data_IF_145679507312
#
_entry.id   IF_145679507312
#
_cell.length_a   1.000
_cell.length_b   1.000
_cell.length_c   1.000
_cell.angle_alpha   90.00
_cell.angle_beta   90.00
_cell.angle_gamma   90.00
#
_symmetry.space_group_name_H-M   'P 1'
#
loop_
_entity.id
_entity.type
_entity.pdbx_description
1 polymer ?
#
# COMPACT_ATOMS: atom_id res chain seq x y z
N UNK A 1 -3.10 -6.03 -18.57
CA UNK A 1 -2.66 -4.10 -18.37
C UNK A 1 -1.51 -4.21 -17.76
N UNK A 2 -0.42 -3.07 -18.39
CA UNK A 2 0.81 -3.48 -17.99
C UNK A 2 0.52 -2.64 -16.69
N UNK A 3 1.54 -2.82 -15.86
CA UNK A 3 1.83 -2.29 -14.68
C UNK A 3 2.77 -0.97 -14.63
N UNK A 4 2.32 0.04 -14.44
CA UNK A 4 3.38 1.25 -14.68
C UNK A 4 4.44 1.21 -13.55
N UNK A 5 5.14 0.54 -13.44
CA UNK A 5 6.42 0.46 -12.51
C UNK A 5 7.26 1.72 -12.30
N UNK A 6 7.13 2.75 -13.08
CA UNK A 6 7.93 3.56 -13.13
C UNK A 6 7.01 4.86 -12.55
N UNK A 7 5.75 4.88 -12.38
CA UNK A 7 5.29 6.13 -11.57
C UNK A 7 5.60 5.94 -10.11
N UNK A 8 5.16 7.52 -9.79
CA UNK A 8 5.49 7.96 -8.45
C UNK A 8 4.75 7.05 -7.74
N UNK A 9 3.35 6.79 -7.92
CA UNK A 9 2.15 6.10 -7.18
C UNK A 9 2.58 4.52 -6.73
N UNK A 10 3.61 3.92 -8.20
CA UNK A 10 3.68 2.13 -7.70
C UNK A 10 4.43 2.22 -7.45
N UNK A 11 5.70 3.09 -7.21
CA UNK A 11 7.18 3.02 -6.18
C UNK A 11 6.69 3.33 -4.94
N UNK A 12 5.93 4.00 -4.71
CA UNK A 12 5.81 4.73 -3.07
C UNK A 12 4.83 3.20 -2.70
N UNK A 13 3.52 2.43 -3.35
CA UNK A 13 2.88 1.48 -2.90
C UNK A 13 3.92 -0.01 -2.65
N UNK A 14 5.04 0.14 -3.64
CA UNK A 14 5.87 -0.94 -3.85
C UNK A 14 6.89 -0.84 -2.14
N UNK A 15 6.98 0.62 -2.03
CA UNK A 15 7.96 0.83 -1.20
C UNK A 15 7.40 0.56 0.68
N UNK A 16 5.84 1.22 0.45
CA UNK A 16 4.78 0.82 1.89
C UNK A 16 5.24 -0.70 1.79
N UNK A 17 4.68 -1.39 1.03
CA UNK A 17 4.25 -3.31 1.00
C UNK A 17 5.62 -3.69 1.92
N UNK A 18 6.73 -3.50 1.11
CA UNK A 18 8.15 -3.88 1.90
C UNK A 18 8.19 -3.46 2.98
N UNK A 19 7.87 -1.82 3.41
CA UNK A 19 8.21 -1.45 4.71
C UNK A 19 6.90 -2.37 5.90
N UNK A 20 6.22 -3.02 5.17
CA UNK A 20 5.33 -4.06 5.80
C UNK A 20 5.74 -5.16 6.40
N UNK A 21 6.47 -5.47 5.10
CA UNK A 21 6.79 -7.05 5.38
C UNK A 21 8.30 -6.83 5.94
N UNK A 22 9.14 -6.05 6.35
CA UNK A 22 9.98 -5.80 6.74
C UNK A 22 9.88 -5.26 8.24
N UNK A 23 8.73 -5.17 8.58
CA UNK A 23 7.95 -5.28 9.83
C UNK A 23 8.67 -3.63 10.59
N UNK A 24 8.75 -2.64 9.72
CA UNK A 24 9.60 -1.38 9.41
C UNK A 24 7.94 -0.47 9.56
N UNK A 25 7.12 -0.36 10.61
CA UNK A 25 5.93 0.31 10.53
C UNK A 25 6.32 1.51 10.84
N UNK A 26 6.85 1.94 11.45
CA UNK A 26 7.49 3.53 11.20
C UNK A 26 8.17 3.93 10.05
N UNK A 27 9.03 3.28 9.29
CA UNK A 27 8.56 4.03 8.05
C UNK A 27 7.59 3.79 7.23
N UNK A 28 6.47 2.57 6.64
CA UNK A 28 5.23 2.81 6.53
C UNK A 28 4.31 3.84 6.96
N UNK A 29 4.52 4.02 8.14
CA UNK A 29 3.55 5.18 8.55
C UNK A 29 4.13 6.59 7.64
N UNK A 30 5.69 6.77 7.97
CA UNK A 30 6.04 8.13 6.84
C UNK A 30 5.93 8.14 5.70
N UNK A 31 5.12 7.19 5.43
CA UNK A 31 4.48 7.31 3.64
C UNK A 31 3.05 7.71 3.79
N UNK A 32 2.53 7.96 4.74
CA UNK A 32 1.13 8.18 5.04
C UNK A 32 0.93 9.33 4.56
N UNK A 33 -0.34 10.24 4.22
CA UNK A 33 -0.61 11.48 3.89
C UNK A 33 -1.13 11.60 5.81
N UNK A 34 -1.12 13.03 5.88
CA UNK A 34 -1.05 13.43 7.55
C UNK A 34 -2.50 13.29 7.90
N UNK A 35 -3.48 13.16 6.90
CA UNK A 35 -4.87 12.68 7.45
C UNK A 35 -4.96 11.19 7.83
N UNK A 36 -4.29 10.53 6.96
CA UNK A 36 -3.99 9.05 7.78
C UNK A 36 -3.50 8.67 8.25
N UNK A 37 -2.23 9.16 8.65
CA UNK A 37 -1.63 9.38 10.17
C UNK A 37 -2.31 9.84 11.50
N UNK A 38 -3.28 10.71 10.83
CA UNK A 38 -3.95 10.66 12.18
C UNK A 38 -4.96 9.71 12.94
N UNK A 39 -5.10 8.73 11.84
CA UNK A 39 -6.35 7.86 11.99
C UNK A 39 -5.35 6.73 12.12
N UNK A 40 -4.30 6.22 11.90
CA UNK A 40 -3.49 5.06 11.90
C UNK A 40 -2.18 4.77 12.52
N UNK A 41 -1.86 4.37 13.61
CA UNK A 41 -0.28 4.70 14.32
C UNK A 41 0.36 3.38 13.60
N UNK A 42 1.43 3.51 13.71
CA UNK A 42 2.48 2.53 13.72
C UNK A 42 1.86 1.01 14.16
N UNK A 43 0.96 1.25 15.58
CA UNK A 43 1.10 -0.23 16.07
C UNK A 43 0.05 -0.46 15.60
N UNK A 44 -0.88 0.55 14.78
CA UNK A 44 -2.07 -0.16 14.15
C UNK A 44 -2.10 -0.80 12.56
N UNK A 45 -1.03 -0.03 12.14
CA UNK A 45 -0.47 -0.94 10.82
C UNK A 45 0.09 -2.39 11.21
N UNK A 46 0.63 -2.44 12.25
CA UNK A 46 1.31 -3.56 12.38
C UNK A 46 0.34 -4.78 12.94
N UNK A 47 -1.03 -4.55 13.68
CA UNK A 47 -2.16 -5.24 14.20
C UNK A 47 -2.94 -5.57 12.75
N UNK A 48 -3.16 -4.73 12.14
CA UNK A 48 -3.60 -4.84 11.14
C UNK A 48 -3.10 -6.38 9.95
N UNK A 49 -1.84 -6.04 9.61
CA UNK A 49 -1.13 -6.48 9.04
C UNK A 49 -0.80 -8.00 9.62
N UNK A 50 -0.40 -7.80 11.39
CA UNK A 50 -0.65 -9.64 11.90
C UNK A 50 -1.65 -10.52 11.28
N UNK A 51 -2.55 -9.44 11.72
CA UNK A 51 -3.58 -10.48 11.33
C UNK A 51 -4.19 -10.62 10.02
N UNK A 52 -3.53 -9.98 9.07
CA UNK A 52 -3.65 -10.50 7.84
C UNK A 52 -3.14 -11.57 7.01
N UNK A 53 -2.04 -12.10 7.95
CA UNK A 53 -0.68 -13.09 7.93
C UNK A 53 -1.15 -14.26 8.61
N UNK A 54 -2.00 -13.89 10.01
CA UNK A 54 -1.89 -15.09 10.65
C UNK A 54 -2.50 -16.37 10.28
N UNK A 55 -2.81 -16.99 9.19
CA UNK A 55 -3.50 -17.98 9.02
C UNK A 55 -2.73 -18.78 8.07
N UNK A 56 -1.38 -17.87 7.89
CA UNK A 56 -0.13 -18.37 7.23
C UNK A 56 0.86 -18.84 8.07
N UNK A 57 1.46 -20.09 7.96
CA UNK A 57 2.65 -20.08 7.90
C UNK A 57 4.16 -19.39 7.23
N UNK A 58 4.52 -18.92 8.31
CA UNK A 58 6.57 -18.44 7.63
C UNK A 58 6.09 -17.08 7.11
N UNK A 59 7.22 -16.21 7.37
CA UNK A 59 7.83 -15.24 6.17
C UNK A 59 7.61 -14.72 5.09
N UNK A 60 6.78 -13.54 5.01
CA UNK A 60 6.36 -13.01 3.21
C UNK A 60 7.90 -13.27 2.37
N UNK A 61 7.94 -13.65 1.39
CA UNK A 61 8.86 -13.99 0.55
C UNK A 61 8.81 -13.14 -0.77
N UNK A 62 7.28 -12.42 -0.59
CA UNK A 62 7.64 -11.88 -2.51
C UNK A 62 6.50 -10.62 -2.02
N UNK A 63 6.77 -9.35 -2.75
CA UNK A 63 6.46 -8.60 -2.83
C UNK A 63 6.45 -8.24 -4.31
N UNK A 64 5.19 -8.36 -4.91
CA UNK A 64 4.51 -8.23 -6.42
C UNK A 64 3.48 -7.07 -6.27
N UNK A 65 3.63 -5.90 -7.67
CA UNK A 65 2.78 -4.58 -8.35
C UNK A 65 2.24 -5.33 -9.28
N UNK A 66 1.02 -5.63 -8.71
CA UNK A 66 0.22 -6.49 -9.70
C UNK A 66 -1.00 -5.47 -10.52
N UNK A 67 -0.94 -4.77 -10.36
CA UNK A 67 -1.67 -3.62 -11.19
C UNK A 67 -1.60 -1.76 -10.42
N UNK A 68 -1.93 -1.45 -11.47
CA UNK A 68 -1.48 0.41 -11.62
C UNK A 68 -2.74 0.72 -12.42
N UNK A 69 -3.07 2.30 -11.80
CA UNK A 69 -3.92 2.89 -12.55
C UNK A 69 -3.96 4.60 -12.23
N UNK A 70 -4.02 5.05 -13.43
CA UNK A 70 -4.17 6.92 -12.98
C UNK A 70 -5.26 7.42 -13.15
N UNK A 71 -6.15 7.05 -13.84
CA UNK A 71 -7.47 7.76 -13.83
C UNK A 71 -8.42 6.17 -13.59
N UNK A 72 -8.90 6.50 -12.53
CA UNK A 72 -10.13 5.61 -12.51
C UNK A 72 -11.45 6.48 -12.40
N UNK A 73 -12.34 6.67 -13.08
CA UNK A 73 -13.58 7.50 -13.32
C UNK A 73 -14.68 6.79 -12.21
N UNK A 74 -14.35 6.93 -11.14
CA UNK A 74 -14.81 6.97 -9.64
C UNK A 74 -14.99 7.94 -9.04
N UNK A 75 -16.31 8.21 -7.99
CA UNK A 75 -16.20 9.60 -7.32
C UNK A 75 -15.46 9.44 -6.19
N UNK A 76 -14.65 8.44 -5.75
CA UNK A 76 -13.83 8.60 -4.98
C UNK A 76 -12.48 9.68 -5.53
N UNK A 77 -12.22 9.41 -6.71
CA UNK A 77 -10.94 10.05 -7.15
C UNK A 77 -11.11 11.51 -7.29
N UNK A 78 -9.64 11.95 -6.86
CA UNK A 78 -9.64 13.34 -6.42
C UNK A 78 -8.23 14.31 -7.38
N UNK A 79 -8.27 15.56 -7.43
CA UNK A 79 -7.51 15.68 -8.25
C UNK A 79 -6.70 15.76 -7.95
N UNK A 80 -6.37 15.88 -6.95
CA UNK A 80 -4.56 15.78 -6.37
C UNK A 80 -4.13 14.34 -6.48
N UNK A 81 -4.92 13.42 -6.60
CA UNK A 81 -4.37 11.98 -7.08
C UNK A 81 -3.39 11.44 -8.07
N UNK A 82 -2.15 11.08 -7.88
CA UNK A 82 -1.34 10.68 -8.53
C UNK A 82 -2.04 9.80 -9.66
N UNK A 83 -2.50 8.30 -8.87
CA UNK A 83 -2.79 7.01 -9.21
C UNK A 83 -3.37 6.21 -7.99
N UNK A 84 -3.52 4.67 -8.36
CA UNK A 84 -3.66 3.67 -7.25
C UNK A 84 -2.96 2.63 -7.93
N UNK A 85 -2.25 1.43 -6.97
CA UNK A 85 -1.41 0.25 -7.23
C UNK A 85 -2.24 -0.57 -5.94
N UNK A 86 -2.16 -2.06 -6.51
CA UNK A 86 -2.18 -2.78 -6.32
C UNK A 86 -1.33 -4.07 -6.34
N UNK A 87 -1.18 -4.22 -4.74
CA UNK A 87 0.44 -4.86 -4.61
C UNK A 87 -0.30 -6.01 -3.63
N UNK A 88 0.40 -7.48 -4.39
CA UNK A 88 0.92 -8.66 -3.62
C UNK A 88 1.67 -8.55 -2.58
N UNK A 89 0.86 -9.15 -1.29
CA UNK A 89 2.21 -9.54 -0.29
C UNK A 89 1.79 -10.86 -0.09
N UNK A 90 3.06 -11.60 -0.69
CA UNK A 90 2.60 -13.48 -0.66
C UNK A 90 4.33 -14.49 0.33
N UNK A 91 3.86 -15.45 0.87
CA UNK A 91 4.31 -15.98 1.66
C UNK A 91 4.10 -17.70 1.09
N UNK A 92 5.17 -18.33 1.46
CA UNK A 92 4.36 -19.97 1.07
C UNK A 92 3.34 -20.48 0.75
N UNK A 93 2.43 -19.83 2.25
CA UNK A 93 1.00 -20.50 2.30
C UNK A 93 0.31 -19.55 2.24
N UNK A 94 0.06 -18.27 2.00
CA UNK A 94 -0.76 -16.73 1.96
C UNK A 94 -0.41 -15.92 0.89
N UNK A 95 -1.33 -15.47 0.60
CA UNK A 95 -1.28 -14.33 -0.67
C UNK A 95 -1.90 -13.55 0.44
N UNK A 96 -2.13 -12.04 -0.06
CA UNK A 96 -2.36 -11.06 0.82
C UNK A 96 -2.24 -9.90 -0.06
N UNK A 97 -2.78 -8.81 -0.05
CA UNK A 97 -2.81 -7.70 -1.25
C UNK A 97 -3.26 -6.37 -0.12
N UNK A 98 -2.85 -5.38 -0.72
CA UNK A 98 -2.66 -3.79 -0.76
C UNK A 98 -2.79 -2.79 -1.60
N UNK A 99 -4.51 -2.34 -1.69
CA UNK A 99 -4.77 -1.24 -2.28
C UNK A 99 -4.38 0.22 -2.19
N UNK A 100 -3.43 0.85 -2.51
CA UNK A 100 -2.90 2.03 -2.19
C UNK A 100 -3.54 3.09 -3.31
N UNK A 101 -4.13 4.52 -2.74
CA UNK A 101 -4.26 5.60 -3.65
C UNK A 101 -3.22 6.22 -3.21
N UNK A 102 -2.46 7.28 -4.00
CA UNK A 102 -1.51 8.20 -3.94
C UNK A 102 -1.73 9.44 -3.87
N UNK A 103 -1.75 10.65 -3.54
CA UNK A 103 -2.10 11.74 -3.77
C UNK A 103 -0.90 12.72 -3.82
N UNK A 104 -0.98 13.87 -4.45
CA UNK A 104 0.41 14.75 -4.29
C UNK A 104 -0.05 16.02 -3.17
N UNK A 105 0.74 16.37 -2.33
CA UNK A 105 0.34 17.16 -1.10
C UNK A 105 1.62 18.11 -1.77
N UNK A 106 1.26 19.35 -1.90
CA UNK A 106 1.85 20.75 -2.59
C UNK A 106 3.69 20.36 -2.98
N UNK A 107 3.67 19.02 -4.18
CA UNK A 107 4.84 18.41 -4.60
C UNK A 107 5.15 17.31 -3.81
N UNK A 108 4.96 16.36 -2.79
CA UNK A 108 5.00 15.23 -1.99
C UNK A 108 4.42 14.31 -2.36
N UNK A 109 4.93 13.16 -2.37
CA UNK A 109 3.84 12.03 -2.62
C UNK A 109 3.15 11.61 -1.61
N UNK A 110 2.20 11.20 -1.52
CA UNK A 110 1.56 10.32 0.16
C UNK A 110 0.57 9.34 -0.22
N UNK A 111 0.74 8.50 0.84
CA UNK A 111 -0.44 7.95 0.87
C UNK A 111 -1.69 7.68 1.12
N UNK A 112 -3.11 8.86 0.82
CA UNK A 112 -3.95 9.25 1.48
C UNK A 112 -4.82 7.79 1.89
N UNK A 113 -5.41 6.89 1.04
CA UNK A 113 -6.08 5.50 1.11
C UNK A 113 -5.21 4.26 1.21
N UNK A 114 -5.84 3.52 1.90
CA UNK A 114 -5.66 1.68 2.24
C UNK A 114 -6.93 1.15 2.10
N UNK A 115 -6.75 0.18 1.70
CA UNK A 115 -7.53 -1.19 1.60
C UNK A 115 -6.89 -2.43 1.28
N UNK A 116 -7.34 -3.46 2.06
CA UNK A 116 -6.86 -4.53 2.71
C UNK A 116 -7.35 -5.67 1.73
N UNK A 117 -7.10 -6.29 1.34
CA UNK A 117 -8.03 -7.74 0.93
C UNK A 117 -6.87 -8.91 0.59
N UNK A 118 -7.32 -9.41 -1.03
CA UNK A 118 -7.00 -10.87 -1.08
C UNK A 118 -6.71 -11.15 -2.67
N UNK A 119 -5.70 -10.96 -3.86
CA UNK A 119 -5.15 -10.73 -4.97
C UNK A 119 -6.27 -11.95 -5.90
#
# INVERSE_FOLDING_TARGET
MECNREATYAKLAVRFANALVAGDFDQAHTLLSAELRSGLTPSSLREIYEAMVEYGDGSPTDVELIVTMEQWQLPEQHPTDLGWAYVAIAGDSYSEAVTVIVENIDGEPAIRHLEWGRP
#
